data_IF_486865440740
#
_entry.id   IF_486865440740
#
_cell.length_a   1.000
_cell.length_b   1.000
_cell.length_c   1.000
_cell.angle_alpha   90.00
_cell.angle_beta   90.00
_cell.angle_gamma   90.00
#
_symmetry.space_group_name_H-M   'P 1'
#
loop_
_entity.id
_entity.type
_entity.pdbx_description
1 polymer ?
#
# COMPACT_ATOMS: atom_id res chain seq x y z
N UNK A 1 -37.43 -58.80 47.98
CA UNK A 1 -36.32 -59.54 47.18
C UNK A 1 -35.04 -58.29 47.53
N UNK A 2 -34.36 -58.06 48.88
CA UNK A 2 -33.13 -57.52 49.33
C UNK A 2 -32.05 -57.67 48.36
N UNK A 3 -32.00 -56.53 47.15
CA UNK A 3 -30.34 -56.80 46.66
C UNK A 3 -29.45 -56.35 47.13
N UNK A 4 -28.88 -56.92 47.62
CA UNK A 4 -27.52 -56.57 48.47
C UNK A 4 -25.99 -56.40 47.29
N UNK A 5 -26.33 -54.87 47.02
CA UNK A 5 -24.75 -54.57 46.13
C UNK A 5 -23.95 -54.89 46.89
N UNK A 6 -22.75 -55.67 46.57
CA UNK A 6 -21.36 -55.93 47.46
C UNK A 6 -20.92 -54.76 47.14
N UNK A 7 -19.68 -54.91 48.28
CA UNK A 7 -19.08 -53.34 48.09
C UNK A 7 -17.90 -53.30 47.69
N UNK A 8 -17.76 -54.22 46.15
CA UNK A 8 -16.73 -54.11 45.40
C UNK A 8 -17.42 -53.12 44.09
N UNK A 9 -19.06 -53.70 43.88
CA UNK A 9 -19.35 -52.71 42.78
C UNK A 9 -19.12 -51.52 42.82
N UNK A 10 -20.09 -51.34 44.28
CA UNK A 10 -19.53 -49.44 44.74
C UNK A 10 -18.31 -48.70 44.49
N UNK A 11 -17.50 -49.92 45.13
CA UNK A 11 -15.97 -48.71 44.87
C UNK A 11 -15.20 -48.63 43.07
N UNK A 12 -15.90 -49.57 42.44
CA UNK A 12 -15.98 -49.75 41.03
C UNK A 12 -16.55 -48.53 40.08
N UNK A 13 -17.86 -48.17 40.71
CA UNK A 13 -18.97 -47.29 40.41
C UNK A 13 -18.31 -46.55 40.78
N UNK A 14 -17.61 -45.48 41.95
CA UNK A 14 -17.49 -44.59 42.52
C UNK A 14 -15.96 -44.22 41.62
N UNK A 15 -15.10 -45.29 41.78
CA UNK A 15 -14.07 -45.04 40.37
C UNK A 15 -14.22 -44.27 38.62
N UNK A 16 -15.26 -44.97 38.45
CA UNK A 16 -15.48 -44.89 36.97
C UNK A 16 -15.48 -43.47 36.92
N UNK A 17 -17.11 -42.70 38.03
CA UNK A 17 -17.43 -41.64 38.34
C UNK A 17 -16.21 -40.08 38.17
N UNK A 18 -15.10 -40.51 39.15
CA UNK A 18 -14.12 -40.09 39.65
C UNK A 18 -13.51 -39.37 38.31
N UNK A 19 -13.52 -40.61 37.44
CA UNK A 19 -12.25 -40.52 36.23
C UNK A 19 -13.23 -39.86 34.68
N UNK A 20 -14.58 -39.84 35.13
CA UNK A 20 -15.38 -39.27 33.77
C UNK A 20 -15.43 -37.69 34.57
N UNK A 21 -15.56 -37.35 35.78
CA UNK A 21 -15.13 -35.75 36.26
C UNK A 21 -13.78 -35.55 35.88
N UNK A 22 -12.99 -36.10 36.52
CA UNK A 22 -11.88 -35.57 35.91
C UNK A 22 -11.22 -35.03 33.96
N UNK A 23 -11.57 -36.40 33.66
CA UNK A 23 -11.85 -36.17 32.10
C UNK A 23 -12.33 -34.94 31.77
N UNK A 24 -13.82 -34.73 32.40
CA UNK A 24 -14.47 -33.35 31.62
C UNK A 24 -13.58 -32.26 32.60
N UNK A 25 -13.15 -32.15 33.26
CA UNK A 25 -12.47 -30.96 33.74
C UNK A 25 -11.29 -30.63 32.98
N UNK A 26 -9.83 -32.03 32.64
CA UNK A 26 -9.33 -31.83 31.41
C UNK A 26 -9.31 -30.90 30.37
N UNK A 27 -11.19 -31.27 29.84
CA UNK A 27 -11.39 -31.01 28.35
C UNK A 27 -11.77 -29.40 28.98
N UNK A 28 -12.48 -28.90 29.85
CA UNK A 28 -12.59 -27.59 29.72
C UNK A 28 -11.37 -26.82 29.87
N UNK A 29 -10.56 -27.14 30.52
CA UNK A 29 -9.16 -26.52 30.81
C UNK A 29 -8.43 -26.57 29.33
N UNK A 30 -8.53 -27.24 28.44
CA UNK A 30 -7.97 -27.29 27.19
C UNK A 30 -8.78 -26.40 26.13
N UNK A 31 -10.07 -26.18 26.40
CA UNK A 31 -10.90 -25.48 25.44
C UNK A 31 -10.56 -23.81 25.67
N UNK A 32 -10.34 -23.82 27.03
CA UNK A 32 -9.87 -22.48 27.66
C UNK A 32 -8.48 -21.87 27.26
N UNK A 33 -7.72 -22.84 26.71
CA UNK A 33 -6.49 -22.71 26.65
C UNK A 33 -6.25 -22.12 24.95
N UNK A 34 -7.40 -23.03 24.25
CA UNK A 34 -7.12 -22.76 22.56
C UNK A 34 -7.98 -21.61 22.28
N UNK A 35 -8.74 -21.27 23.36
CA UNK A 35 -9.95 -20.17 22.94
C UNK A 35 -9.01 -18.46 23.20
N UNK A 36 -8.38 -18.62 23.98
CA UNK A 36 -7.54 -17.64 24.64
C UNK A 36 -6.01 -17.71 23.65
N UNK A 37 -5.74 -18.44 23.35
CA UNK A 37 -4.39 -18.54 22.23
C UNK A 37 -4.92 -18.30 20.56
N UNK A 38 -5.95 -18.53 20.40
CA UNK A 38 -7.19 -18.30 19.29
C UNK A 38 -7.57 -16.98 19.74
N UNK A 39 -7.67 -16.07 20.27
CA UNK A 39 -8.11 -14.57 20.53
C UNK A 39 -7.13 -13.67 20.72
N UNK A 40 -5.67 -13.71 21.14
CA UNK A 40 -4.58 -13.75 20.86
C UNK A 40 -4.00 -13.42 19.63
N UNK A 41 -4.58 -14.57 18.89
CA UNK A 41 -3.78 -14.65 17.67
C UNK A 41 -4.29 -13.59 16.85
N UNK A 42 -5.29 -13.46 16.89
CA UNK A 42 -6.37 -12.91 16.23
C UNK A 42 -6.07 -11.52 16.31
N UNK A 43 -5.77 -10.77 18.09
CA UNK A 43 -5.29 -9.34 18.41
C UNK A 43 -4.32 -9.27 17.56
N UNK A 44 -3.09 -10.37 17.68
CA UNK A 44 -2.34 -10.39 17.00
C UNK A 44 -2.11 -9.73 14.96
N UNK A 45 -2.77 -10.62 14.49
CA UNK A 45 -2.96 -10.44 13.07
C UNK A 45 -4.19 -9.08 12.98
N UNK A 46 -4.86 -8.30 13.98
CA UNK A 46 -5.48 -7.09 13.67
C UNK A 46 -4.46 -6.13 14.01
N UNK A 47 -3.52 -6.50 14.57
CA UNK A 47 -1.98 -5.61 14.76
C UNK A 47 -1.49 -5.04 13.76
N UNK A 48 -1.48 -6.66 12.66
CA UNK A 48 -0.43 -6.45 11.83
C UNK A 48 -0.96 -5.90 10.29
N UNK A 49 -2.68 -6.39 10.36
CA UNK A 49 -2.72 -5.58 9.20
C UNK A 49 -3.05 -4.27 9.61
N UNK A 50 -3.18 -2.84 11.12
CA UNK A 50 -3.21 -2.16 10.92
C UNK A 50 -1.71 -1.33 10.60
N UNK A 51 -0.54 -2.43 11.11
CA UNK A 51 0.72 -1.99 10.91
C UNK A 51 0.83 -2.00 9.12
N UNK A 52 0.71 -2.71 8.15
CA UNK A 52 0.61 -2.94 7.14
C UNK A 52 -0.12 -2.01 6.91
N UNK A 53 -1.60 -1.38 6.69
CA UNK A 53 -1.73 -0.54 6.13
C UNK A 53 -1.55 1.02 6.63
N UNK A 54 -1.00 1.53 8.04
CA UNK A 54 0.05 2.15 8.14
C UNK A 54 1.27 2.48 6.67
N UNK A 55 1.99 1.26 7.23
CA UNK A 55 2.76 1.38 6.60
C UNK A 55 2.57 1.49 4.70
N UNK A 56 1.69 0.70 4.27
CA UNK A 56 0.46 0.91 2.70
C UNK A 56 0.47 2.84 2.64
N UNK A 57 0.10 3.10 3.65
CA UNK A 57 -0.53 4.35 3.72
C UNK A 57 1.21 5.40 3.72
N UNK A 58 1.77 5.18 4.03
CA UNK A 58 2.95 5.90 4.17
C UNK A 58 3.56 5.47 2.88
N UNK A 59 3.88 4.60 1.94
CA UNK A 59 4.29 4.53 0.76
C UNK A 59 3.42 4.72 -0.21
N UNK A 60 1.85 4.91 0.12
CA UNK A 60 1.06 5.54 -1.45
C UNK A 60 0.64 6.78 -1.62
N UNK A 61 0.95 7.67 -0.42
CA UNK A 61 0.63 9.29 -0.63
C UNK A 61 1.39 10.11 -0.91
N UNK A 62 2.79 9.93 -0.56
CA UNK A 62 3.38 11.12 -1.54
C UNK A 62 4.08 11.03 -2.81
N UNK A 63 3.97 11.37 -3.95
CA UNK A 63 5.11 11.20 -4.39
C UNK A 63 6.92 12.04 -4.19
N UNK A 64 7.49 11.12 -3.87
CA UNK A 64 8.94 11.93 -3.23
C UNK A 64 9.64 12.87 -4.02
N UNK A 65 9.48 13.60 -5.28
CA UNK A 65 9.30 14.52 -6.28
C UNK A 65 8.97 15.58 -6.16
N UNK A 66 7.41 15.89 -5.17
CA UNK A 66 6.25 17.07 -4.85
C UNK A 66 6.58 17.50 -3.63
N UNK A 67 6.36 18.38 -3.61
CA UNK A 67 6.72 19.81 -2.46
C UNK A 67 5.28 19.27 -1.26
N UNK A 68 5.94 19.04 -0.20
CA UNK A 68 5.08 18.64 1.04
C UNK A 68 3.80 19.60 0.96
N UNK A 69 2.37 19.41 0.88
CA UNK A 69 1.20 19.95 0.96
C UNK A 69 0.87 20.52 -0.35
N UNK A 70 1.69 20.73 -1.52
CA UNK A 70 1.40 21.11 -2.93
C UNK A 70 1.74 20.07 -3.77
N UNK A 71 0.59 19.26 -4.64
CA UNK A 71 0.77 18.31 -5.93
C UNK A 71 1.33 19.13 -6.66
N UNK A 72 1.64 20.63 -6.67
CA UNK A 72 1.58 21.58 -8.12
C UNK A 72 3.31 21.74 -7.85
N UNK A 73 4.23 21.84 -6.95
CA UNK A 73 5.61 22.14 -7.53
C UNK A 73 6.19 21.22 -6.93
N UNK A 74 7.39 20.81 -7.72
CA UNK A 74 8.61 20.06 -7.33
C UNK A 74 9.38 20.55 -5.67
N UNK A 75 9.75 19.38 -5.64
CA UNK A 75 11.04 19.42 -4.21
C UNK A 75 12.00 19.10 -4.74
N UNK A 76 13.29 19.80 -4.02
CA UNK A 76 14.92 19.94 -4.04
C UNK A 76 15.00 17.97 -4.99
N UNK A 77 14.59 17.22 -4.95
CA UNK A 77 14.67 16.05 -5.49
C UNK A 77 13.57 15.89 -6.86
N UNK A 78 12.91 16.53 -6.97
CA UNK A 78 12.27 16.53 -8.29
C UNK A 78 12.87 17.24 -8.93
N UNK A 79 13.15 18.78 -8.47
CA UNK A 79 13.95 19.49 -9.39
C UNK A 79 15.61 19.02 -9.77
N UNK A 80 16.44 18.19 -8.80
CA UNK A 80 17.16 17.21 -9.24
C UNK A 80 17.00 16.35 -10.38
N UNK A 81 16.16 15.55 -10.32
CA UNK A 81 15.42 14.64 -11.50
C UNK A 81 15.69 15.16 -12.47
N UNK A 82 15.15 16.67 -12.61
CA UNK A 82 14.27 17.20 -13.72
C UNK A 82 15.73 17.62 -14.69
N UNK A 83 16.78 17.75 -13.80
CA UNK A 83 18.08 18.63 -14.30
C UNK A 83 18.83 16.88 -15.04
N UNK A 84 18.81 15.98 -14.50
CA UNK A 84 19.01 14.57 -14.53
C UNK A 84 18.62 14.21 -15.70
N UNK A 85 17.03 14.17 -16.42
CA UNK A 85 16.52 14.08 -17.24
C UNK A 85 16.53 14.64 -18.27
N UNK A 86 16.95 15.63 -18.66
CA UNK A 86 17.37 16.59 -19.57
C UNK A 86 16.19 16.65 -20.57
N UNK A 87 15.13 16.78 -20.15
CA UNK A 87 14.22 16.48 -20.68
C UNK A 87 13.49 17.88 -21.91
N UNK A 88 14.09 18.85 -21.76
CA UNK A 88 13.92 20.13 -22.46
C UNK A 88 13.09 19.74 -24.21
N UNK A 89 14.18 18.93 -24.60
CA UNK A 89 13.30 18.65 -26.05
C UNK A 89 12.44 17.68 -26.29
N UNK A 90 12.05 17.16 -24.92
CA UNK A 90 10.69 16.50 -24.58
C UNK A 90 9.69 17.28 -24.54
N UNK A 91 9.77 18.13 -23.31
CA UNK A 91 8.97 19.28 -22.99
C UNK A 91 8.39 20.09 -24.50
N UNK A 92 9.30 20.44 -25.35
CA UNK A 92 9.10 21.31 -26.42
C UNK A 92 8.21 20.32 -27.43
N UNK A 93 8.95 18.72 -27.82
CA UNK A 93 7.70 18.30 -28.57
C UNK A 93 6.30 18.39 -28.25
N UNK A 94 6.30 17.62 -26.62
CA UNK A 94 5.05 18.10 -26.28
C UNK A 94 4.14 19.07 -25.66
N UNK A 95 4.94 20.33 -25.74
CA UNK A 95 4.20 21.53 -25.94
C UNK A 95 3.50 21.55 -26.95
N UNK A 96 4.24 21.27 -28.25
CA UNK A 96 3.31 22.06 -29.31
C UNK A 96 2.22 20.91 -29.60
N UNK A 97 2.34 19.71 -29.37
CA UNK A 97 1.36 18.67 -29.31
C UNK A 97 -0.03 18.87 -28.50
N UNK A 98 0.04 19.27 -27.34
CA UNK A 98 -0.68 20.07 -26.10
C UNK A 98 -1.30 20.99 -26.44
N UNK A 99 -0.48 22.21 -26.37
CA UNK A 99 -1.17 23.25 -26.24
C UNK A 99 -2.56 23.77 -26.98
N UNK A 100 -2.82 22.77 -27.85
CA UNK A 100 -4.62 22.78 -28.61
C UNK A 100 -5.40 22.11 -28.12
N UNK A 101 -4.88 21.29 -27.34
CA UNK A 101 -6.02 20.53 -26.79
C UNK A 101 -6.36 21.23 -25.10
N UNK A 102 -5.50 22.36 -24.78
CA UNK A 102 -5.74 22.51 -23.90
C UNK A 102 -6.29 23.89 -23.80
N UNK A 103 -6.02 24.39 -24.81
CA UNK A 103 -6.45 26.41 -24.87
C UNK A 103 -7.42 26.65 -24.16
N UNK A 104 -8.66 25.97 -24.09
CA UNK A 104 -9.83 26.25 -23.45
C UNK A 104 -10.32 26.17 -21.89
N UNK A 105 -9.25 24.95 -21.28
CA UNK A 105 -8.99 24.67 -20.07
C UNK A 105 -8.54 25.56 -18.97
N UNK A 106 -9.00 25.55 -17.78
CA UNK A 106 -8.45 26.25 -16.77
C UNK A 106 -7.10 25.21 -16.03
N UNK A 107 -6.76 26.15 -15.16
CA UNK A 107 -5.05 25.60 -14.74
C UNK A 107 -5.51 23.99 -13.92
N UNK A 108 -6.91 23.65 -13.35
CA UNK A 108 -6.81 22.47 -12.57
C UNK A 108 -6.86 21.30 -13.83
N UNK A 109 -7.99 21.66 -14.62
CA UNK A 109 -8.02 20.49 -16.08
C UNK A 109 -6.77 20.14 -16.96
N UNK A 110 -5.85 21.60 -16.84
CA UNK A 110 -4.15 21.25 -17.56
C UNK A 110 -3.55 20.36 -16.67
N UNK A 111 -3.74 20.67 -15.15
CA UNK A 111 -3.02 19.82 -14.22
C UNK A 111 -3.22 18.15 -14.77
N UNK A 112 -4.63 18.29 -14.62
CA UNK A 112 -5.28 17.12 -14.47
C UNK A 112 -4.32 15.79 -15.91
N UNK A 113 -5.47 17.13 -17.15
CA UNK A 113 -4.38 16.45 -18.37
C UNK A 113 -3.00 16.01 -18.30
N UNK A 114 -2.73 17.00 -17.77
CA UNK A 114 -0.41 16.54 -17.96
C UNK A 114 -0.46 14.99 -17.12
N UNK A 115 -1.13 15.18 -15.70
CA UNK A 115 -0.75 14.01 -15.41
C UNK A 115 -1.19 12.90 -16.04
N UNK A 116 -2.27 12.39 -16.21
CA UNK A 116 -2.49 11.79 -17.06
C UNK A 116 -2.10 11.23 -18.39
N UNK A 117 -2.12 12.27 -19.18
CA UNK A 117 -0.87 12.68 -20.28
C UNK A 117 0.36 11.93 -19.98
N UNK A 118 1.06 11.74 -18.94
CA UNK A 118 3.15 11.70 -18.93
C UNK A 118 2.29 10.32 -17.95
N UNK A 119 1.05 9.89 -17.29
CA UNK A 119 1.29 8.37 -16.97
C UNK A 119 1.10 7.25 -18.16
N UNK A 120 1.08 7.75 -19.22
CA UNK A 120 0.01 7.04 -20.48
C UNK A 120 1.84 6.66 -21.21
N UNK A 121 2.30 5.26 -21.60
CA UNK A 121 3.09 4.83 -22.17
C UNK A 121 3.27 5.20 -23.64
N UNK A 122 2.28 5.30 -24.11
CA UNK A 122 1.94 5.48 -25.63
C UNK A 122 2.90 6.64 -26.05
N UNK A 123 2.82 7.82 -25.43
CA UNK A 123 3.94 9.09 -25.85
C UNK A 123 4.96 8.99 -25.32
N UNK A 124 5.91 7.77 -25.03
CA UNK A 124 7.22 7.79 -24.95
C UNK A 124 8.04 6.66 -25.88
N UNK A 125 9.39 7.48 -26.62
CA UNK A 125 10.07 6.38 -27.34
C UNK A 125 10.54 5.34 -26.17
N UNK A 126 10.89 4.11 -26.51
CA UNK A 126 11.67 3.12 -25.83
C UNK A 126 12.46 3.72 -25.15
N UNK A 127 13.75 4.50 -25.93
CA UNK A 127 14.90 5.13 -25.18
C UNK A 127 14.20 5.80 -23.93
N UNK A 128 13.28 6.70 -24.30
CA UNK A 128 12.84 7.66 -23.34
C UNK A 128 12.48 6.73 -21.87
N UNK A 129 11.94 5.92 -22.18
CA UNK A 129 11.09 4.98 -21.05
C UNK A 129 12.05 4.60 -20.08
N UNK A 130 13.45 4.10 -21.27
CA UNK A 130 14.87 3.43 -20.29
C UNK A 130 15.29 4.17 -19.37
N UNK A 131 15.49 5.52 -20.33
CA UNK A 131 16.25 6.62 -19.79
C UNK A 131 15.16 6.91 -18.06
N UNK A 132 13.86 6.88 -18.60
CA UNK A 132 13.46 7.34 -17.19
C UNK A 132 13.50 6.19 -16.08
N UNK A 133 13.21 4.96 -16.66
CA UNK A 133 13.18 3.60 -15.78
C UNK A 133 15.38 3.85 -15.05
N UNK A 134 16.03 4.22 -15.63
CA UNK A 134 17.47 4.21 -15.04
C UNK A 134 17.47 5.36 -14.12
N UNK A 135 16.46 6.44 -13.82
CA UNK A 135 16.74 7.61 -13.33
C UNK A 135 15.90 7.07 -12.37
N UNK A 136 14.94 6.75 -12.35
CA UNK A 136 14.16 6.32 -11.19
C UNK A 136 14.75 5.46 -10.40
N UNK A 137 15.62 4.45 -11.03
CA UNK A 137 16.23 3.20 -10.13
C UNK A 137 17.91 4.15 -9.55
N UNK A 138 18.36 4.77 -9.90
CA UNK A 138 19.32 5.45 -9.52
C UNK A 138 19.21 6.50 -7.98
N UNK A 139 17.58 6.86 -8.25
CA UNK A 139 17.33 7.71 -7.24
C UNK A 139 16.38 7.39 -6.57
N UNK A 140 16.14 5.69 -6.60
CA UNK A 140 15.40 5.33 -5.39
C UNK A 140 13.80 6.01 -5.48
N UNK A 141 13.41 5.89 -6.92
CA UNK A 141 12.23 6.82 -7.16
C UNK A 141 11.35 5.30 -8.19
N UNK A 142 9.84 5.68 -8.01
CA UNK A 142 8.96 5.07 -9.15
C UNK A 142 9.37 5.42 -10.32
N UNK A 143 8.73 4.84 -11.42
CA UNK A 143 8.96 5.65 -12.79
C UNK A 143 7.94 6.52 -12.87
N UNK A 144 6.53 6.12 -12.19
CA UNK A 144 5.80 7.44 -11.83
C UNK A 144 5.81 8.59 -11.30
N UNK A 145 7.16 8.42 -10.33
CA UNK A 145 7.34 9.49 -9.98
C UNK A 145 8.07 10.45 -10.97
N UNK A 146 8.99 10.04 -11.58
CA UNK A 146 10.02 10.57 -12.83
C UNK A 146 8.74 11.06 -13.47
N UNK A 147 7.98 10.46 -14.08
CA UNK A 147 6.51 11.10 -14.99
C UNK A 147 6.44 12.24 -14.54
N UNK A 148 5.67 12.18 -13.36
CA UNK A 148 5.08 13.28 -12.59
C UNK A 148 6.17 14.46 -12.81
N UNK A 149 7.24 14.51 -12.49
CA UNK A 149 7.95 15.82 -12.50
C UNK A 149 7.57 15.95 -13.59
N UNK A 150 7.97 15.17 -15.00
CA UNK A 150 7.49 15.56 -16.70
C UNK A 150 6.29 16.34 -16.48
N UNK A 151 5.62 15.64 -15.96
CA UNK A 151 3.92 16.64 -15.94
C UNK A 151 3.60 17.95 -15.49
N UNK A 152 4.48 18.26 -14.21
CA UNK A 152 4.51 19.42 -13.70
C UNK A 152 5.47 20.41 -14.74
N UNK A 153 6.42 19.54 -15.29
CA UNK A 153 7.48 20.65 -15.88
C UNK A 153 6.32 21.35 -17.16
N UNK A 154 5.60 20.03 -17.68
CA UNK A 154 4.77 20.14 -18.91
C UNK A 154 3.59 21.32 -18.53
N UNK A 155 3.43 21.14 -17.29
CA UNK A 155 1.83 22.25 -17.08
C UNK A 155 2.21 23.47 -17.19
N UNK A 156 3.33 23.93 -15.98
CA UNK A 156 4.16 25.07 -16.39
C UNK A 156 4.19 25.47 -17.16
N UNK A 157 5.04 25.42 -18.51
CA UNK A 157 5.29 25.71 -19.66
C UNK A 157 3.58 25.95 -20.37
N UNK A 158 2.80 24.89 -20.64
CA UNK A 158 1.31 25.41 -20.69
C UNK A 158 0.42 26.77 -20.12
N UNK A 159 0.70 26.63 -19.08
CA UNK A 159 0.47 28.33 -18.02
C UNK A 159 1.03 29.33 -18.40
N UNK A 160 2.63 29.26 -18.93
CA UNK A 160 3.55 30.08 -19.30
C UNK A 160 2.72 30.98 -20.42
N UNK A 161 1.91 31.77 -20.78
CA UNK A 161 1.12 32.25 -21.82
C UNK A 161 2.52 33.12 -22.54
#
# INVERSE_FOLDING_TARGET
MTFTISAEHTLEIVASLIAIVSALIGIGIWIGHVNSDRQNLKTLMKRMEKKLDEILSLVRQRSNTVKDGSPLCLNDKGEKVWKDLDASEWIERFFDDTKNLVRDKDAYQIQQFTTEYVTSDKHYLEEELKLIREIAYENGLSDFDVRLVLGIKLRDKLLEK
#
